data_IF_100684229993
#
_entry.id   IF_100684229993
#
_cell.length_a   1.000
_cell.length_b   1.000
_cell.length_c   1.000
_cell.angle_alpha   90.00
_cell.angle_beta   90.00
_cell.angle_gamma   90.00
#
_symmetry.space_group_name_H-M   'P 1'
#
loop_
_entity.id
_entity.type
_entity.pdbx_description
1 polymer ?
#
# COMPACT_ATOMS: atom_id res chain seq x y z
N UNK A 1 -9.20 -7.01 -1.57
CA UNK A 1 -9.63 -5.37 -1.45
C UNK A 1 -10.91 -5.46 -2.47
N UNK A 2 -11.40 -4.02 -3.08
CA UNK A 2 -12.59 -3.27 -4.20
C UNK A 2 -12.21 -2.29 -4.63
N UNK A 3 -11.16 -2.20 -5.37
CA UNK A 3 -10.86 -0.51 -6.25
C UNK A 3 -12.39 -0.19 -6.34
N UNK A 4 -12.11 1.19 -5.83
CA UNK A 4 -13.18 2.28 -5.91
C UNK A 4 -13.43 3.30 -6.75
N UNK A 5 -12.18 3.78 -7.18
CA UNK A 5 -11.80 4.79 -7.85
C UNK A 5 -10.19 4.74 -8.27
N UNK A 6 -9.88 5.33 -9.18
CA UNK A 6 -8.42 5.99 -10.17
C UNK A 6 -8.34 7.04 -10.87
N UNK A 7 -7.82 7.70 -10.66
CA UNK A 7 -7.36 9.23 -10.92
C UNK A 7 -6.07 9.56 -11.34
N UNK A 8 -5.31 9.89 -12.27
CA UNK A 8 -4.04 10.32 -12.89
C UNK A 8 -3.77 12.05 -11.98
N UNK A 9 -3.29 11.86 -11.17
CA UNK A 9 -2.27 13.00 -10.57
C UNK A 9 -1.13 12.91 -10.97
N UNK A 10 -0.39 14.09 -11.69
CA UNK A 10 0.27 14.68 -12.74
C UNK A 10 1.41 13.13 -12.79
N UNK A 11 2.81 12.88 -12.20
CA UNK A 11 3.19 11.45 -12.68
C UNK A 11 2.72 10.29 -11.65
N UNK A 12 1.70 10.65 -11.30
CA UNK A 12 1.53 9.30 -10.37
C UNK A 12 -0.42 8.86 -10.68
N UNK A 13 -0.52 7.42 -10.65
CA UNK A 13 -1.91 6.89 -10.90
C UNK A 13 -2.08 6.69 -9.63
N UNK A 14 -3.49 7.63 -8.95
CA UNK A 14 -3.40 7.26 -7.32
C UNK A 14 -4.74 6.44 -7.44
N UNK A 15 -4.95 5.80 -6.76
CA UNK A 15 -6.12 4.92 -6.30
C UNK A 15 -6.91 4.24 -4.92
N UNK A 16 -8.29 4.29 -4.86
CA UNK A 16 -8.61 4.18 -3.21
C UNK A 16 -9.52 2.83 -3.44
N UNK A 17 -8.93 2.48 -2.58
CA UNK A 17 -9.62 0.61 -2.18
C UNK A 17 -10.29 0.65 -1.39
N UNK A 18 -11.55 -0.23 -1.20
CA UNK A 18 -12.16 -0.54 0.15
C UNK A 18 -12.15 -2.01 0.55
N UNK A 19 -11.24 -2.26 1.60
CA UNK A 19 -11.33 -3.26 2.38
C UNK A 19 -12.66 -3.89 2.31
N UNK A 20 -12.36 -5.02 2.39
CA UNK A 20 -13.55 -6.00 2.79
C UNK A 20 -14.02 -6.19 4.23
N UNK A 21 -12.71 -6.66 5.01
CA UNK A 21 -13.34 -6.18 6.24
C UNK A 21 -12.14 -5.11 7.52
N UNK A 22 -13.47 -5.33 8.27
CA UNK A 22 -12.69 -3.93 9.31
C UNK A 22 -11.51 -4.58 9.79
N UNK A 23 -10.26 -3.31 9.74
CA UNK A 23 -8.93 -3.77 10.48
C UNK A 23 -8.43 -2.49 11.21
N UNK A 24 -7.96 -2.96 12.23
CA UNK A 24 -7.19 -1.98 13.47
C UNK A 24 -5.43 -2.02 12.82
N UNK A 25 -5.18 -1.43 13.66
CA UNK A 25 -3.86 -0.66 13.75
C UNK A 25 -2.57 -2.32 13.41
N UNK A 26 -2.87 -3.44 14.31
CA UNK A 26 -2.23 -4.27 14.31
C UNK A 26 -2.23 -5.05 13.18
N UNK A 27 -3.55 -4.95 12.42
CA UNK A 27 -3.56 -5.57 10.64
C UNK A 27 -2.89 -5.00 9.42
N UNK A 28 -3.10 -3.21 10.24
CA UNK A 28 -2.28 -2.46 9.09
C UNK A 28 -0.59 -2.60 9.30
N UNK A 29 -0.23 -3.17 10.91
CA UNK A 29 1.16 -3.24 10.57
C UNK A 29 1.67 -4.72 10.34
N UNK A 30 1.08 -5.89 10.27
CA UNK A 30 0.67 -7.17 10.12
C UNK A 30 1.04 -7.44 8.24
N UNK A 31 0.18 -6.29 7.46
CA UNK A 31 -0.06 -5.90 6.19
C UNK A 31 1.60 -4.68 5.43
N UNK A 32 1.91 -4.00 6.48
CA UNK A 32 2.77 -3.05 6.38
C UNK A 32 4.26 -4.31 6.53
N UNK A 33 4.51 -5.01 7.25
CA UNK A 33 5.37 -5.89 7.79
C UNK A 33 5.41 -6.90 6.71
N UNK A 34 4.23 -7.59 6.19
CA UNK A 34 4.57 -8.20 4.99
C UNK A 34 5.13 -7.81 3.77
N UNK A 35 4.30 -6.61 3.31
CA UNK A 35 4.70 -5.66 2.67
C UNK A 35 6.33 -5.46 2.18
N UNK A 36 6.42 -4.89 3.43
CA UNK A 36 8.22 -4.66 3.74
C UNK A 36 9.06 -5.40 3.06
N UNK A 37 9.15 -6.95 3.00
CA UNK A 37 9.71 -7.46 3.04
C UNK A 37 9.89 -8.29 1.45
N UNK A 38 8.67 -7.52 0.58
CA UNK A 38 8.64 -7.45 -1.12
C UNK A 38 9.03 -6.45 -1.88
N UNK A 39 9.49 -5.02 -1.09
CA UNK A 39 10.00 -3.62 -1.79
C UNK A 39 11.68 -3.77 -1.41
N UNK A 40 12.29 -3.08 -2.31
CA UNK A 40 13.25 -2.46 -2.27
C UNK A 40 13.18 -0.86 -1.92
N UNK A 41 14.06 -0.31 -1.60
CA UNK A 41 13.93 0.62 -0.64
C UNK A 41 12.94 1.19 -0.33
N UNK A 42 12.75 0.34 0.70
CA UNK A 42 11.02 0.24 1.56
C UNK A 42 11.54 1.88 2.78
N UNK A 43 10.58 2.44 3.01
CA UNK A 43 10.10 3.33 3.82
C UNK A 43 9.14 3.75 4.39
N UNK A 44 8.55 3.53 5.79
CA UNK A 44 7.66 3.57 6.20
C UNK A 44 7.08 4.92 6.83
N UNK A 45 6.55 5.98 7.05
CA UNK A 45 5.50 6.90 7.12
C UNK A 45 4.84 6.65 8.37
N UNK A 46 4.72 7.56 9.61
CA UNK A 46 3.61 7.31 10.74
C UNK A 46 3.23 8.87 10.72
N UNK A 47 1.65 8.26 10.52
CA UNK A 47 1.40 10.16 10.27
C UNK A 47 2.47 10.95 9.39
N UNK A 48 2.94 10.73 8.57
CA UNK A 48 3.62 11.18 7.25
C UNK A 48 5.09 11.66 7.72
N UNK A 49 5.44 11.40 8.96
CA UNK A 49 6.94 11.34 9.58
C UNK A 49 7.65 9.79 9.19
N UNK A 50 8.74 9.75 8.74
CA UNK A 50 9.54 9.10 8.45
C UNK A 50 9.98 8.41 9.88
N UNK A 51 9.90 6.96 9.91
CA UNK A 51 10.33 6.23 10.94
C UNK A 51 11.34 5.00 10.84
N UNK A 52 12.59 4.72 11.49
CA UNK A 52 13.35 4.14 10.95
C UNK A 52 13.04 2.43 11.70
N UNK A 53 13.00 1.77 10.17
CA UNK A 53 12.61 0.77 10.67
C UNK A 53 13.92 -0.22 10.44
N UNK A 54 14.39 -0.97 11.41
CA UNK A 54 15.89 -1.66 11.07
C UNK A 54 15.67 -2.98 10.88
N UNK A 55 14.41 -3.30 11.38
CA UNK A 55 14.34 -4.87 10.53
C UNK A 55 12.77 -4.75 10.48
N UNK A 56 12.31 -6.14 9.76
CA UNK A 56 10.55 -6.02 9.37
C UNK A 56 9.76 -5.96 10.93
N UNK A 57 10.86 -6.53 11.83
CA UNK A 57 9.55 -6.91 13.22
C UNK A 57 9.45 -5.80 14.03
N UNK A 58 10.44 -4.76 13.80
CA UNK A 58 10.24 -3.65 14.04
C UNK A 58 8.62 -2.66 13.81
N UNK A 59 8.07 -3.48 12.81
CA UNK A 59 6.99 -2.95 12.25
C UNK A 59 5.73 -2.94 12.98
N UNK A 60 5.75 -4.66 14.23
CA UNK A 60 4.64 -4.72 15.17
C UNK A 60 4.74 -4.25 16.54
N UNK A 61 5.65 -3.16 16.85
CA UNK A 61 5.88 -2.37 17.47
C UNK A 61 6.04 -0.86 17.52
N UNK A 62 5.38 -0.80 16.87
CA UNK A 62 4.76 0.88 15.52
C UNK A 62 3.69 1.54 17.24
N UNK A 63 3.44 2.24 17.68
CA UNK A 63 2.29 2.82 18.23
C UNK A 63 1.52 2.58 17.59
N UNK A 64 0.66 2.96 18.15
CA UNK A 64 -0.83 3.60 17.14
C UNK A 64 -1.01 4.27 16.53
N UNK A 65 -1.42 4.88 15.19
CA UNK A 65 -1.41 6.05 15.33
C UNK A 65 -2.72 5.97 13.89
N UNK A 66 -2.87 7.57 13.07
CA UNK A 66 -3.76 7.56 12.45
C UNK A 66 -3.66 6.98 11.07
N UNK A 67 -2.48 7.09 10.52
CA UNK A 67 -2.42 6.24 9.32
C UNK A 67 -0.80 5.72 8.96
N UNK A 68 -0.90 4.94 8.57
CA UNK A 68 0.19 4.40 8.13
C UNK A 68 1.09 4.10 6.47
N UNK A 69 2.37 4.77 6.04
CA UNK A 69 2.27 4.53 4.77
C UNK A 69 3.67 3.93 4.92
N UNK A 70 3.53 3.27 3.42
CA UNK A 70 4.71 2.68 2.99
C UNK A 70 4.87 2.61 1.14
N UNK A 71 6.27 3.24 1.56
CA UNK A 71 6.40 3.54 0.01
C UNK A 71 8.04 2.60 -0.46
N UNK A 72 8.22 2.41 -1.83
CA UNK A 72 9.38 2.33 -2.22
C UNK A 72 9.00 1.28 -3.56
N UNK A 73 9.59 0.51 -4.04
CA UNK A 73 9.59 0.10 -5.53
C UNK A 73 9.89 -1.87 -5.09
N UNK A 74 8.30 -2.33 -5.77
CA UNK A 74 8.09 -3.76 -5.07
C UNK A 74 8.24 -4.77 -6.11
N UNK A 75 9.03 -5.63 -5.85
CA UNK A 75 9.40 -6.74 -6.86
C UNK A 75 8.51 -7.03 -7.70
N UNK A 76 7.81 -7.10 -7.63
CA UNK A 76 6.39 -7.19 -8.39
C UNK A 76 5.87 -6.81 -9.74
N UNK A 77 5.65 -5.64 -9.30
CA UNK A 77 5.43 -4.22 -10.41
C UNK A 77 6.49 -3.50 -10.87
N UNK A 78 7.56 -3.96 -10.09
CA UNK A 78 8.90 -2.85 -10.61
C UNK A 78 8.80 -1.71 -11.06
N UNK A 79 7.79 -0.57 -10.61
CA UNK A 79 7.88 0.82 -10.34
C UNK A 79 7.58 1.39 -9.14
N UNK A 80 8.16 2.56 -8.81
CA UNK A 80 7.72 3.01 -7.44
C UNK A 80 6.34 3.20 -7.15
N UNK A 81 6.02 2.33 -5.50
CA UNK A 81 4.81 2.30 -5.17
C UNK A 81 4.09 2.98 -3.53
N UNK A 82 3.68 3.88 -3.48
CA UNK A 82 2.84 3.99 -2.36
C UNK A 82 1.56 3.25 -1.33
N UNK A 83 1.31 2.90 -0.86
CA UNK A 83 0.30 2.45 -0.23
C UNK A 83 0.06 3.18 1.32
N UNK A 84 -1.21 3.54 1.55
CA UNK A 84 -1.46 4.73 2.49
C UNK A 84 -2.64 3.65 3.09
N UNK A 85 -2.36 3.66 4.67
CA UNK A 85 -3.43 2.53 5.27
C UNK A 85 -3.68 3.66 6.31
N UNK A 86 -5.29 3.40 6.37
CA UNK A 86 -5.90 4.52 7.30
C UNK A 86 -6.41 4.13 8.52
N UNK A 87 -5.99 4.08 9.70
CA UNK A 87 -6.69 3.78 11.28
C UNK A 87 -7.63 3.80 10.92
N UNK A 88 -8.98 2.83 11.52
CA UNK A 88 -10.25 2.99 11.38
C UNK A 88 -11.33 3.65 10.41
N UNK A 89 -10.88 3.67 9.44
CA UNK A 89 -11.11 3.68 7.97
C UNK A 89 -10.95 2.68 7.24
N UNK A 90 -12.01 2.15 6.33
CA UNK A 90 -12.22 0.98 5.66
C UNK A 90 -11.46 1.30 4.02
N UNK A 91 -10.89 2.05 3.81
CA UNK A 91 -10.40 2.52 2.75
C UNK A 91 -8.61 2.93 2.83
N UNK A 92 -8.13 2.34 1.61
CA UNK A 92 -6.69 2.18 1.35
C UNK A 92 -6.19 2.87 0.23
N UNK A 93 -5.34 3.99 0.62
CA UNK A 93 -5.15 4.67 -1.06
C UNK A 93 -3.51 4.10 -1.51
N UNK A 94 -3.80 3.82 -2.96
CA UNK A 94 -2.33 3.24 -3.55
C UNK A 94 -2.29 4.19 -4.89
N UNK A 95 -0.79 4.57 -4.74
CA UNK A 95 -0.32 5.29 -5.65
C UNK A 95 0.96 4.59 -6.49
N UNK A 96 0.75 4.55 -7.14
CA UNK A 96 1.68 4.20 -8.35
C UNK A 96 2.44 5.17 -9.50
N UNK A 97 3.52 5.35 -9.30
CA UNK A 97 4.28 6.12 -11.02
C UNK A 97 3.99 5.37 -12.02
N UNK A 98 4.11 6.53 -12.88
CA UNK A 98 3.06 6.77 -14.30
C UNK A 98 4.84 5.92 -15.14
N UNK A 99 5.61 5.92 -14.37
CA UNK A 99 7.13 5.18 -15.06
C UNK A 99 7.33 4.55 -15.70
N UNK A 100 6.35 3.44 -15.37
CA UNK A 100 6.76 2.21 -16.19
C UNK A 100 5.61 2.08 -17.19
N UNK A 101 5.73 1.32 -18.40
CA UNK A 101 4.66 1.38 -19.44
C UNK A 101 3.68 0.74 -19.37
N UNK A 102 3.38 0.18 -18.81
CA UNK A 102 2.45 -0.53 -17.83
C UNK A 102 1.15 0.56 -17.19
N UNK A 103 1.80 1.38 -16.33
CA UNK A 103 1.10 2.44 -15.59
C UNK A 103 0.76 3.67 -16.32
N UNK A 104 1.50 4.09 -17.76
CA UNK A 104 1.07 5.42 -17.81
C UNK A 104 -0.23 5.57 -18.59
N UNK A 105 -0.49 4.73 -19.54
CA UNK A 105 -2.25 5.16 -20.28
C UNK A 105 -3.02 4.23 -19.25
N UNK A 106 -2.30 3.15 -18.06
CA UNK A 106 -3.52 2.24 -17.59
C UNK A 106 -5.01 2.91 -17.33
N UNK A 107 -5.61 2.27 -18.25
CA UNK A 107 -7.38 2.32 -17.37
C UNK A 107 -7.74 1.70 -16.32
N UNK A 108 -8.83 2.04 -15.97
CA UNK A 108 -9.48 1.59 -14.54
C UNK A 108 -9.28 -0.29 -14.81
N UNK A 109 -9.35 -1.08 -15.59
CA UNK A 109 -9.50 -2.50 -16.20
C UNK A 109 -8.06 -2.85 -16.00
N UNK A 110 -6.75 -2.07 -16.73
CA UNK A 110 -5.58 -2.62 -16.67
C UNK A 110 -5.28 -2.45 -14.85
N UNK A 111 -5.42 -1.37 -14.73
CA UNK A 111 -4.85 -0.93 -13.23
C UNK A 111 -5.53 -2.33 -12.13
N UNK A 112 -6.80 -2.22 -12.43
CA UNK A 112 -7.02 -3.71 -11.52
C UNK A 112 -6.60 -4.95 -11.24
N UNK A 113 -6.33 -5.24 -12.86
CA UNK A 113 -5.56 -6.73 -13.34
C UNK A 113 -4.54 -6.85 -13.08
N UNK A 114 -3.83 -5.64 -12.87
CA UNK A 114 -2.03 -5.00 -12.53
C UNK A 114 -1.68 -5.66 -10.78
N UNK A 115 -2.72 -4.64 -10.27
CA UNK A 115 -2.48 -4.65 -8.57
C UNK A 115 -3.95 -5.46 -7.91
N UNK A 116 -4.95 -5.84 -8.53
CA UNK A 116 -5.36 -6.58 -7.50
C UNK A 116 -5.31 -7.69 -7.02
N UNK A 117 -4.71 -8.60 -7.14
CA UNK A 117 -3.95 -9.86 -7.07
C UNK A 117 -3.36 -9.22 -5.72
N UNK A 118 -2.20 -8.26 -6.11
CA UNK A 118 -1.17 -8.11 -5.10
C UNK A 118 -1.81 -7.57 -4.09
N UNK A 119 -3.07 -6.41 -3.86
CA UNK A 119 -3.57 -6.17 -3.01
C UNK A 119 -4.58 -6.47 -2.10
N UNK A 120 -4.73 -7.71 -2.94
CA UNK A 120 -5.74 -9.46 -2.19
C UNK A 120 -4.80 -9.97 -1.31
N UNK A 121 -3.75 -9.87 -1.75
CA UNK A 121 -2.45 -10.68 -1.22
C UNK A 121 -2.16 -10.20 0.39
N UNK A 122 -1.98 -8.34 0.21
CA UNK A 122 -1.65 -7.73 1.26
C UNK A 122 -3.15 -7.79 2.25
N UNK A 123 -4.67 -7.62 1.75
CA UNK A 123 -5.34 -7.65 2.39
C UNK A 123 -5.28 -9.38 3.41
N UNK A 124 -5.12 -10.34 2.75
CA UNK A 124 -5.22 -11.61 3.12
C UNK A 124 -3.98 -11.49 4.52
N UNK A 125 -2.98 -10.67 4.06
CA UNK A 125 -1.74 -10.77 4.87
C UNK A 125 -2.32 -9.84 6.66
N UNK A 126 -3.30 -9.37 6.66
CA UNK A 126 -3.27 -8.28 7.66
C UNK A 126 -4.41 -9.51 8.50
N UNK A 127 -4.83 -10.33 7.92
CA UNK A 127 -5.63 -11.89 8.90
C UNK A 127 -4.86 -12.75 8.93
N UNK A 128 -3.59 -12.81 8.65
CA UNK A 128 -2.77 -13.61 9.35
C UNK A 128 -1.92 -13.75 10.23
#
# INVERSE_FOLDING_TARGET
MVLVDVRKEGSWLVSTWRLTYRVGWEQICKAAHTMYGFYHDAEILVDGNPVAVAREEDLMALDEAARLVIRGIPDIIKAPLMVTFYNQLQTVDVAVARAAEEFQEADYREFNQSLGQFLDSVELAMHR
#
